data_IF_077905230850
#
_entry.id   IF_077905230850
#
_cell.length_a   1.000
_cell.length_b   1.000
_cell.length_c   1.000
_cell.angle_alpha   90.00
_cell.angle_beta   90.00
_cell.angle_gamma   90.00
#
_symmetry.space_group_name_H-M   'P 1'
#
loop_
_entity.id
_entity.type
_entity.pdbx_description
1 polymer ?
#
# COMPACT_ATOMS: atom_id res chain seq x y z
N UNK A 1 7.90 -1.64 10.97
CA UNK A 1 8.60 -3.12 11.67
C UNK A 1 9.52 -2.73 12.71
N UNK A 2 10.66 -3.07 11.67
CA UNK A 2 11.62 -3.21 11.70
C UNK A 2 12.67 -1.58 12.29
N UNK A 3 11.80 -0.32 11.91
CA UNK A 3 11.98 0.76 12.26
C UNK A 3 11.46 1.30 13.73
N UNK A 4 10.08 0.71 14.09
CA UNK A 4 9.22 0.60 15.35
C UNK A 4 10.41 -0.29 16.50
N UNK A 5 10.82 -1.46 16.04
CA UNK A 5 11.37 -2.02 17.08
C UNK A 5 13.10 -1.71 16.87
N UNK A 6 13.77 -0.57 16.04
CA UNK A 6 15.01 -0.23 16.19
C UNK A 6 14.62 1.20 17.46
N UNK A 7 13.83 2.14 17.18
CA UNK A 7 13.10 3.30 17.85
C UNK A 7 12.94 2.84 19.18
N UNK A 8 11.88 2.06 19.72
CA UNK A 8 11.78 1.41 20.63
C UNK A 8 13.31 0.82 21.42
N UNK A 9 14.11 0.35 20.93
CA UNK A 9 15.39 0.10 21.64
C UNK A 9 16.89 1.32 21.64
N UNK A 10 16.29 2.33 20.68
CA UNK A 10 16.98 3.47 21.27
C UNK A 10 16.11 4.27 22.02
N UNK A 11 14.86 3.70 22.55
CA UNK A 11 14.17 4.80 24.02
C UNK A 11 14.35 4.00 24.84
N UNK A 12 15.29 2.93 24.83
CA UNK A 12 15.42 1.82 26.04
C UNK A 12 14.32 1.04 26.31
N UNK A 13 12.91 0.72 25.61
CA UNK A 13 11.57 -0.09 25.97
C UNK A 13 11.94 -1.11 25.52
N UNK A 14 11.81 -2.68 25.79
CA UNK A 14 11.67 -3.56 25.71
C UNK A 14 10.29 -4.13 25.02
N UNK A 15 10.20 -5.19 24.31
CA UNK A 15 9.10 -5.08 23.21
C UNK A 15 8.73 -7.15 23.90
N UNK A 16 7.24 -6.95 24.19
CA UNK A 16 7.47 -8.37 24.74
C UNK A 16 5.99 -8.97 23.86
N UNK A 17 6.61 -10.11 23.13
CA UNK A 17 5.08 -11.03 22.15
C UNK A 17 4.91 -11.98 22.69
N UNK A 18 3.29 -11.74 23.69
CA UNK A 18 2.91 -12.59 24.39
C UNK A 18 2.51 -13.88 23.77
N UNK A 19 2.13 -14.00 22.77
CA UNK A 19 1.68 -15.25 22.06
C UNK A 19 2.57 -15.75 21.96
N UNK A 20 4.02 -15.45 21.20
CA UNK A 20 5.46 -16.31 20.90
C UNK A 20 6.34 -16.54 21.67
N UNK A 21 5.85 -15.62 22.97
CA UNK A 21 6.56 -15.82 24.22
C UNK A 21 7.99 -15.49 24.17
N UNK A 22 8.40 -14.51 23.09
CA UNK A 22 9.58 -14.18 22.76
C UNK A 22 9.43 -12.31 23.54
N UNK A 23 10.52 -11.83 23.80
CA UNK A 23 11.22 -10.66 24.35
C UNK A 23 12.29 -10.24 23.73
N UNK A 24 12.04 -9.06 23.02
CA UNK A 24 13.61 -7.78 22.21
C UNK A 24 14.75 -7.56 24.12
N UNK A 25 14.18 -8.23 24.94
CA UNK A 25 15.16 -8.12 26.12
C UNK A 25 16.54 -8.87 25.59
N UNK A 26 17.46 -7.84 26.14
CA UNK A 26 18.58 -8.68 25.78
C UNK A 26 18.83 -8.81 24.01
N UNK A 27 20.52 -9.11 24.43
CA UNK A 27 21.30 -9.58 22.98
C UNK A 27 20.90 -10.28 21.91
N UNK A 28 20.08 -11.92 22.20
CA UNK A 28 19.73 -12.67 21.83
C UNK A 28 18.24 -12.44 21.41
N UNK A 29 17.11 -11.65 21.94
CA UNK A 29 16.21 -11.19 21.57
C UNK A 29 16.15 -9.90 20.44
N UNK A 30 16.80 -9.39 20.82
CA UNK A 30 17.23 -8.05 19.79
C UNK A 30 17.55 -9.22 18.14
N UNK A 31 18.63 -9.80 18.54
CA UNK A 31 19.04 -10.45 17.16
C UNK A 31 17.71 -11.50 16.49
N UNK A 32 16.51 -12.29 17.25
CA UNK A 32 15.80 -12.88 16.60
C UNK A 32 14.49 -11.81 16.02
N UNK A 33 14.54 -10.83 17.17
CA UNK A 33 13.06 -9.53 16.59
C UNK A 33 14.13 -8.89 15.10
N UNK A 34 15.05 -8.72 14.89
CA UNK A 34 16.10 -8.18 13.73
C UNK A 34 15.71 -9.43 12.56
N UNK A 35 15.81 -10.40 12.68
CA UNK A 35 15.58 -11.55 11.43
C UNK A 35 14.64 -11.97 11.02
N UNK A 36 13.62 -12.11 12.36
CA UNK A 36 11.81 -12.04 11.87
C UNK A 36 11.38 -10.83 10.93
N UNK A 37 11.75 -9.54 11.74
CA UNK A 37 11.28 -8.75 10.76
C UNK A 37 12.04 -8.37 9.50
N UNK A 38 13.42 -8.84 9.08
CA UNK A 38 13.84 -8.85 7.83
C UNK A 38 13.37 -10.04 7.23
N UNK A 39 12.95 -10.78 7.40
CA UNK A 39 12.41 -12.03 6.77
C UNK A 39 10.93 -11.47 6.29
N UNK A 40 9.93 -10.56 7.12
CA UNK A 40 8.78 -10.37 7.10
C UNK A 40 8.82 -8.92 6.26
N UNK A 41 10.08 -8.84 5.64
CA UNK A 41 10.33 -7.55 5.07
C UNK A 41 10.44 -7.74 3.67
N UNK A 42 11.03 -8.95 3.37
CA UNK A 42 11.37 -9.50 2.16
C UNK A 42 10.28 -10.24 1.89
N UNK A 43 9.17 -10.98 2.45
CA UNK A 43 7.94 -11.64 2.37
C UNK A 43 7.11 -10.17 1.41
N UNK A 44 6.82 -9.49 2.35
CA UNK A 44 6.28 -8.58 1.59
C UNK A 44 6.68 -7.38 0.28
N UNK A 45 7.72 -7.60 0.16
CA UNK A 45 8.89 -7.25 -0.72
C UNK A 45 8.56 -8.44 -2.08
N UNK A 46 8.70 -9.40 -1.90
CA UNK A 46 7.73 -10.57 -2.77
C UNK A 46 6.55 -10.14 -3.28
N UNK A 47 5.55 -10.24 -2.42
CA UNK A 47 4.18 -9.87 -2.47
C UNK A 47 4.06 -8.65 -3.81
N UNK A 48 4.27 -7.81 -3.44
CA UNK A 48 4.68 -6.45 -4.11
C UNK A 48 5.14 -6.64 -5.71
N UNK A 49 6.32 -7.56 -5.65
CA UNK A 49 6.97 -7.96 -7.25
C UNK A 49 5.77 -8.87 -7.77
N UNK A 50 5.26 -9.95 -7.31
CA UNK A 50 4.47 -10.71 -8.40
C UNK A 50 2.76 -9.86 -8.53
N UNK A 51 2.48 -8.93 -7.68
CA UNK A 51 1.30 -8.11 -8.18
C UNK A 51 2.02 -7.09 -9.12
N UNK A 52 2.85 -6.43 -9.27
CA UNK A 52 3.37 -5.81 -10.33
C UNK A 52 3.54 -6.62 -11.50
N UNK A 53 4.19 -7.58 -11.52
CA UNK A 53 4.20 -8.74 -12.15
C UNK A 53 2.77 -8.64 -13.36
N UNK A 54 2.08 -9.20 -12.43
CA UNK A 54 0.20 -9.12 -12.66
C UNK A 54 -0.09 -7.83 -13.43
N UNK A 55 0.26 -6.74 -12.78
CA UNK A 55 -0.17 -5.64 -13.30
C UNK A 55 -0.03 -5.24 -14.33
N UNK A 56 1.48 -5.89 -14.72
CA UNK A 56 2.12 -5.28 -16.00
C UNK A 56 1.64 -6.51 -17.22
N UNK A 57 1.48 -7.67 -16.69
CA UNK A 57 0.55 -8.65 -17.86
C UNK A 57 -1.16 -8.04 -18.28
N UNK A 58 -1.35 -7.77 -17.10
CA UNK A 58 -2.50 -7.09 -17.28
C UNK A 58 -2.98 -6.05 -18.22
N UNK A 59 -2.04 -4.71 -18.28
CA UNK A 59 -2.02 -3.51 -18.68
C UNK A 59 -1.49 -4.29 -20.00
N UNK A 60 -0.31 -5.02 -20.20
CA UNK A 60 -0.01 -5.30 -21.69
C UNK A 60 -1.45 -6.10 -22.44
N UNK A 61 -2.39 -6.96 -21.46
CA UNK A 61 -4.04 -7.95 -22.11
C UNK A 61 -4.93 -6.35 -22.35
N UNK A 62 -4.56 -4.99 -22.20
CA UNK A 62 -5.95 -4.06 -22.03
C UNK A 62 -6.91 -3.72 -21.25
N UNK A 63 -6.16 -4.53 -20.01
CA UNK A 63 -7.31 -4.16 -18.54
C UNK A 63 -7.13 -2.81 -18.22
N UNK A 64 -8.16 -2.44 -18.28
CA UNK A 64 -8.12 -0.98 -17.60
C UNK A 64 -8.23 -0.90 -16.29
N UNK A 65 -6.47 0.31 -16.18
CA UNK A 65 -6.95 0.25 -14.27
C UNK A 65 -7.29 1.59 -14.25
N UNK A 66 -7.79 1.56 -12.75
CA UNK A 66 -8.40 2.73 -12.37
C UNK A 66 -9.79 2.86 -11.88
N UNK A 67 -10.71 3.79 -11.50
CA UNK A 67 -11.91 4.19 -11.54
C UNK A 67 -12.38 4.20 -12.86
N UNK A 68 -13.38 3.38 -13.26
CA UNK A 68 -14.28 3.05 -13.86
C UNK A 68 -15.04 4.47 -14.85
N UNK A 69 -14.87 5.47 -15.80
CA UNK A 69 -15.51 6.77 -16.13
C UNK A 69 -16.88 6.44 -15.77
N UNK A 70 -17.51 7.00 -14.99
CA UNK A 70 -19.43 7.20 -14.65
C UNK A 70 -20.15 8.31 -15.53
N UNK A 71 -19.38 8.97 -16.16
CA UNK A 71 -20.02 10.42 -16.54
C UNK A 71 -19.45 9.88 -18.11
N UNK A 72 -20.84 10.22 -19.03
CA UNK A 72 -20.89 10.42 -20.05
C UNK A 72 -20.35 11.51 -20.68
N UNK A 73 -19.24 11.93 -21.13
CA UNK A 73 -18.45 13.28 -21.42
C UNK A 73 -18.67 13.81 -22.90
N UNK A 74 -19.62 12.49 -23.63
CA UNK A 74 -20.21 13.17 -24.91
C UNK A 74 -21.34 14.27 -24.39
N UNK A 75 -22.30 13.89 -24.18
CA UNK A 75 -23.65 14.40 -22.82
C UNK A 75 -23.14 15.75 -22.71
N UNK A 76 -22.01 15.90 -21.93
CA UNK A 76 -21.50 17.24 -21.11
C UNK A 76 -21.23 17.78 -22.38
N UNK A 77 -20.08 17.60 -23.37
CA UNK A 77 -19.63 18.21 -24.08
C UNK A 77 -20.89 18.77 -25.10
N UNK A 78 -21.80 17.88 -25.46
CA UNK A 78 -22.96 18.82 -26.54
C UNK A 78 -23.51 19.94 -25.83
N UNK A 79 -23.82 19.35 -24.48
CA UNK A 79 -24.52 20.90 -23.70
C UNK A 79 -23.99 21.67 -23.36
N UNK A 80 -22.31 21.51 -23.35
CA UNK A 80 -21.77 23.00 -22.99
C UNK A 80 -21.77 23.46 -24.61
N UNK A 81 -21.43 22.77 -25.71
CA UNK A 81 -21.34 23.28 -27.18
C UNK A 81 -22.51 24.36 -27.58
N UNK A 82 -23.91 23.58 -26.67
CA UNK A 82 -25.42 24.17 -26.83
C UNK A 82 -25.35 25.83 -26.15
N UNK A 83 -24.03 26.18 -25.43
CA UNK A 83 -23.81 27.21 -24.68
C UNK A 83 -24.34 27.47 -23.17
N UNK A 84 -24.83 26.04 -22.29
CA UNK A 84 -25.08 25.86 -21.10
C UNK A 84 -24.01 25.84 -20.13
N UNK A 85 -24.14 27.17 -19.35
CA UNK A 85 -23.03 27.57 -18.68
C UNK A 85 -22.37 26.28 -17.77
N UNK A 86 -21.15 26.01 -17.13
CA UNK A 86 -20.60 24.94 -16.36
C UNK A 86 -21.59 24.74 -15.11
N UNK A 87 -22.15 26.00 -14.13
CA UNK A 87 -22.70 25.50 -13.33
C UNK A 87 -24.02 24.73 -13.76
N UNK A 88 -24.92 24.95 -14.45
CA UNK A 88 -25.89 24.14 -14.88
C UNK A 88 -26.03 23.40 -15.47
N UNK A 89 -24.42 22.88 -15.64
CA UNK A 89 -23.86 21.33 -16.35
C UNK A 89 -23.73 20.03 -15.18
N UNK A 90 -23.48 21.19 -13.55
CA UNK A 90 -22.61 20.12 -12.50
C UNK A 90 -24.69 20.19 -11.43
N UNK A 91 -25.74 20.82 -11.96
CA UNK A 91 -26.66 20.58 -11.24
C UNK A 91 -27.37 19.20 -11.27
#
# INVERSE_FOLDING_TARGET
>A
MIELIKEFDQAGVAIRLLDDGMSTEGAMGKMVATILSAVAQAERQRILERTNEGRTEAKAKGVQFGRKRSINHQKVKALYQKGIGATALSQ
#
